data_IF_788820199839
#
_entry.id   IF_788820199839
#
_cell.length_a   1.000
_cell.length_b   1.000
_cell.length_c   1.000
_cell.angle_alpha   90.00
_cell.angle_beta   90.00
_cell.angle_gamma   90.00
#
_symmetry.space_group_name_H-M   'P 1'
#
loop_
_entity.id
_entity.type
_entity.pdbx_description
1 polymer ?
#
# COMPACT_ATOMS: atom_id res chain seq x y z
N UNK A 1 3.40 12.36 -62.63
CA UNK A 1 3.73 11.75 -61.42
C UNK A 1 2.81 11.88 -60.57
N UNK A 2 1.29 11.72 -61.09
CA UNK A 2 0.20 11.83 -60.88
C UNK A 2 -0.36 10.39 -60.72
N UNK A 3 0.01 9.13 -61.18
CA UNK A 3 -0.93 7.74 -60.85
C UNK A 3 -0.30 7.02 -59.49
N UNK A 4 0.30 7.66 -58.70
CA UNK A 4 0.78 6.96 -57.31
C UNK A 4 -0.39 6.93 -56.51
N UNK A 5 -0.69 7.83 -56.66
CA UNK A 5 -1.85 8.25 -55.49
C UNK A 5 -3.25 7.76 -55.86
N UNK A 6 -3.37 7.83 -57.07
CA UNK A 6 -5.25 7.37 -57.13
C UNK A 6 -5.01 5.38 -56.67
N UNK A 7 -3.92 4.67 -57.14
CA UNK A 7 -3.53 3.25 -56.86
C UNK A 7 -3.54 3.02 -55.29
N UNK A 8 -3.47 4.00 -54.70
CA UNK A 8 -3.16 3.66 -52.65
C UNK A 8 -4.72 4.12 -52.26
N UNK A 9 -5.30 5.02 -52.69
CA UNK A 9 -6.90 4.98 -52.66
C UNK A 9 -7.38 3.72 -53.27
N UNK A 10 -7.62 3.13 -54.04
CA UNK A 10 -8.10 2.02 -54.96
C UNK A 10 -7.90 0.78 -53.43
N UNK A 11 -6.43 0.44 -53.36
CA UNK A 11 -6.29 -0.20 -52.52
C UNK A 11 -6.28 -0.01 -51.15
N UNK A 12 -6.33 1.00 -50.25
CA UNK A 12 -7.57 1.51 -49.20
C UNK A 12 -8.93 1.21 -48.90
N UNK A 13 -9.29 1.48 -50.35
CA UNK A 13 -11.09 1.15 -50.27
C UNK A 13 -11.38 -0.35 -50.35
N UNK A 14 -10.41 -1.04 -50.89
CA UNK A 14 -10.61 -2.49 -51.06
C UNK A 14 -10.35 -3.07 -49.28
N UNK A 15 -9.38 -2.68 -48.85
CA UNK A 15 -8.87 -2.99 -47.63
C UNK A 15 -8.79 -2.39 -46.41
N UNK A 16 -9.90 -1.66 -46.20
CA UNK A 16 -11.11 -0.60 -45.34
C UNK A 16 -11.59 -1.15 -44.19
N UNK A 17 -12.05 -2.30 -44.86
CA UNK A 17 -13.05 -3.20 -44.22
C UNK A 17 -12.00 -3.98 -42.90
N UNK A 18 -10.59 -4.53 -43.29
CA UNK A 18 -9.79 -5.28 -42.83
C UNK A 18 -9.17 -4.22 -41.44
N UNK A 19 -9.01 -2.77 -41.89
CA UNK A 19 -8.46 -1.88 -41.26
C UNK A 19 -9.45 -1.56 -40.05
N UNK A 20 -10.34 -1.45 -40.28
CA UNK A 20 -11.60 -1.43 -39.12
C UNK A 20 -11.53 -2.33 -38.56
N UNK A 21 -11.74 -3.41 -38.71
CA UNK A 21 -11.92 -4.82 -37.60
C UNK A 21 -10.36 -4.69 -37.17
N UNK A 22 -9.23 -4.76 -37.56
CA UNK A 22 -8.27 -5.30 -36.95
C UNK A 22 -8.06 -3.64 -35.60
N UNK A 23 -8.75 -2.79 -35.70
CA UNK A 23 -8.91 -1.44 -35.08
C UNK A 23 -9.61 -2.17 -33.88
N UNK A 24 -11.15 -2.57 -34.39
CA UNK A 24 -12.19 -3.08 -33.48
C UNK A 24 -11.36 -4.03 -32.63
N UNK A 25 -11.09 -4.67 -32.98
CA UNK A 25 -10.43 -5.93 -32.48
C UNK A 25 -8.58 -5.59 -31.08
N UNK A 26 -8.42 -4.28 -31.74
CA UNK A 26 -7.43 -3.98 -31.09
C UNK A 26 -8.04 -2.96 -30.01
N UNK A 27 -8.98 -2.42 -30.03
CA UNK A 27 -9.82 -1.58 -29.49
C UNK A 27 -10.37 -2.44 -28.59
N UNK A 28 -11.15 -3.79 -28.30
CA UNK A 28 -11.65 -4.73 -27.62
C UNK A 28 -10.96 -5.29 -26.62
N UNK A 29 -9.38 -5.61 -27.51
CA UNK A 29 -8.17 -5.82 -26.06
C UNK A 29 -7.46 -4.97 -25.16
N UNK A 30 -7.65 -3.52 -25.64
CA UNK A 30 -7.37 -2.81 -24.91
C UNK A 30 -8.27 -2.42 -23.87
N UNK A 31 -9.35 -2.67 -23.93
CA UNK A 31 -10.98 -2.23 -23.19
C UNK A 31 -10.98 -3.61 -21.79
N UNK A 32 -10.50 -4.79 -22.73
CA UNK A 32 -10.44 -5.78 -21.80
C UNK A 32 -9.38 -5.80 -20.98
N UNK A 33 -8.10 -5.77 -21.62
CA UNK A 33 -7.26 -5.30 -20.83
C UNK A 33 -6.67 -4.11 -19.20
N UNK A 34 -7.74 -3.13 -19.25
CA UNK A 34 -8.35 -2.15 -18.70
C UNK A 34 -9.10 -3.10 -17.57
N UNK A 35 -9.92 -3.65 -17.87
CA UNK A 35 -11.22 -4.17 -16.30
C UNK A 35 -10.07 -4.97 -15.90
N UNK A 36 -9.16 -5.97 -16.41
CA UNK A 36 -8.39 -6.57 -15.41
C UNK A 36 -7.48 -5.87 -14.82
N UNK A 37 -6.69 -4.20 -15.25
CA UNK A 37 -5.91 -3.57 -14.68
C UNK A 37 -6.74 -3.32 -13.24
N UNK A 38 -8.13 -2.95 -13.16
CA UNK A 38 -8.77 -1.99 -12.10
C UNK A 38 -9.00 -3.61 -10.91
N UNK A 39 -9.35 -5.05 -11.43
CA UNK A 39 -9.62 -5.70 -10.68
C UNK A 39 -8.49 -6.38 -10.00
N UNK A 40 -6.96 -6.42 -10.65
CA UNK A 40 -5.72 -6.47 -10.13
C UNK A 40 -5.49 -5.50 -8.68
N UNK A 41 -5.71 -4.12 -9.30
CA UNK A 41 -5.48 -2.95 -8.61
C UNK A 41 -6.15 -3.21 -7.24
N UNK A 42 -7.51 -3.56 -7.45
CA UNK A 42 -8.67 -3.87 -5.98
C UNK A 42 -8.02 -5.14 -5.06
N UNK A 43 -7.44 -6.32 -5.97
CA UNK A 43 -7.16 -7.23 -4.95
C UNK A 43 -5.60 -7.17 -4.40
N UNK A 44 -4.95 -6.00 -4.95
CA UNK A 44 -3.59 -5.85 -4.67
C UNK A 44 -3.95 -4.96 -3.42
N UNK A 45 -4.98 -3.89 -3.70
CA UNK A 45 -5.29 -2.79 -2.00
C UNK A 45 -5.46 -3.51 -0.85
N UNK A 46 -6.69 -4.43 -1.10
CA UNK A 46 -7.20 -5.59 0.03
C UNK A 46 -5.71 -6.20 0.41
N UNK A 47 -4.98 -6.94 -0.19
CA UNK A 47 -3.61 -7.88 0.34
C UNK A 47 -2.66 -6.77 1.18
N UNK A 48 -2.51 -5.28 0.46
CA UNK A 48 -1.54 -4.59 1.37
C UNK A 48 -2.49 -4.07 2.47
N UNK A 49 -3.68 -4.13 2.49
CA UNK A 49 -3.98 -3.60 4.06
C UNK A 49 -4.18 -4.73 4.81
N UNK A 50 -4.49 -6.09 4.60
CA UNK A 50 -4.49 -7.08 5.30
C UNK A 50 -2.59 -7.24 5.92
N UNK A 51 -1.86 -7.23 4.84
CA UNK A 51 -0.48 -7.26 5.27
C UNK A 51 -0.21 -6.12 6.24
N UNK A 52 -0.33 -5.11 6.31
CA UNK A 52 -0.58 -3.65 7.24
C UNK A 52 -1.38 -3.93 9.04
N UNK A 53 -2.67 -4.77 8.40
CA UNK A 53 -2.89 -5.21 10.17
C UNK A 53 -2.45 -5.94 10.63
N UNK A 54 -1.87 -7.40 9.72
CA UNK A 54 -0.90 -8.42 10.63
C UNK A 54 0.48 -7.97 10.61
N UNK A 55 0.78 -6.88 10.32
CA UNK A 55 2.19 -6.29 10.79
C UNK A 55 2.35 -5.86 12.23
N UNK A 56 0.76 -4.62 12.44
CA UNK A 56 0.43 -3.84 13.18
C UNK A 56 0.30 -5.07 14.17
N UNK A 57 -0.43 -5.72 14.35
CA UNK A 57 -0.74 -6.84 14.93
C UNK A 57 0.71 -7.84 16.11
N UNK A 58 1.53 -7.78 14.88
CA UNK A 58 2.61 -8.68 15.13
C UNK A 58 3.86 -7.79 16.10
N UNK A 59 3.90 -6.30 16.05
CA UNK A 59 4.55 -5.61 16.73
C UNK A 59 3.91 -5.48 17.92
N UNK A 60 2.53 -5.30 17.84
CA UNK A 60 1.45 -4.93 19.64
C UNK A 60 1.96 -6.69 20.39
N UNK A 61 2.37 -7.70 19.20
CA UNK A 61 2.56 -8.87 19.94
C UNK A 61 4.28 -8.53 20.63
N UNK A 62 5.05 -8.44 20.10
CA UNK A 62 6.39 -8.19 20.71
C UNK A 62 6.46 -7.91 21.83
N UNK A 63 5.99 -6.44 21.60
CA UNK A 63 5.37 -5.25 22.26
C UNK A 63 5.24 -5.81 24.13
N UNK A 64 4.17 -6.72 23.80
CA UNK A 64 3.29 -7.63 25.19
C UNK A 64 4.09 -8.54 25.40
N UNK A 65 5.29 -9.37 24.50
CA UNK A 65 6.00 -10.25 25.09
C UNK A 65 7.21 -9.27 25.98
N UNK A 66 7.71 -8.41 25.18
CA UNK A 66 8.59 -7.21 25.99
C UNK A 66 8.60 -6.74 27.54
N UNK A 67 7.13 -6.79 27.22
CA UNK A 67 6.34 -6.38 28.56
C UNK A 67 6.02 -7.51 29.81
N UNK A 68 5.98 -8.97 28.89
CA UNK A 68 5.87 -9.89 29.71
C UNK A 68 7.22 -10.46 30.20
N UNK A 69 8.30 -10.27 29.39
CA UNK A 69 9.87 -10.61 29.93
C UNK A 69 10.37 -9.70 30.93
N UNK A 70 9.99 -8.44 30.77
CA UNK A 70 10.24 -7.26 31.88
C UNK A 70 9.46 -7.57 32.71
N UNK A 71 8.07 -7.60 33.22
CA UNK A 71 7.08 -7.78 34.18
C UNK A 71 7.74 -9.43 35.26
N UNK A 72 8.88 -9.66 34.51
CA UNK A 72 9.72 -10.61 35.59
C UNK A 72 10.50 -9.74 36.48
N UNK A 73 11.04 -8.48 35.96
CA UNK A 73 11.89 -7.40 36.90
C UNK A 73 11.03 -6.33 37.32
N UNK A 74 11.11 -6.14 38.86
CA UNK A 74 10.97 -5.51 39.94
C UNK A 74 10.77 -3.85 39.41
N UNK A 75 11.84 -3.27 38.87
CA UNK A 75 12.43 -2.56 38.34
C UNK A 75 11.78 -1.85 37.19
N UNK A 76 11.03 -2.56 36.39
CA UNK A 76 10.78 -2.21 35.17
C UNK A 76 9.35 -2.18 35.34
N UNK A 77 8.64 -2.79 35.89
CA UNK A 77 6.69 -2.18 36.45
C UNK A 77 7.22 -0.85 37.33
N UNK A 78 8.37 -1.05 38.40
CA UNK A 78 7.82 0.51 38.76
C UNK A 78 8.34 1.77 37.71
N UNK A 79 9.04 1.58 36.62
CA UNK A 79 9.05 1.97 35.36
C UNK A 79 8.12 2.37 34.67
N UNK A 80 7.05 1.34 34.16
CA UNK A 80 6.27 1.06 33.38
C UNK A 80 5.22 2.16 34.06
N UNK A 81 4.86 1.56 35.73
CA UNK A 81 3.99 2.54 36.82
C UNK A 81 4.03 3.71 36.78
N UNK A 82 5.48 4.31 37.07
CA UNK A 82 5.61 5.57 36.64
C UNK A 82 5.35 6.63 35.16
N UNK A 83 5.28 5.43 33.99
CA UNK A 83 5.12 5.93 32.91
C UNK A 83 3.30 6.40 32.75
N UNK A 84 2.95 5.13 32.98
CA UNK A 84 1.27 5.24 33.00
C UNK A 84 0.58 5.73 33.89
N UNK A 85 0.85 6.19 35.25
CA UNK A 85 0.09 6.84 36.10
C UNK A 85 0.82 8.57 36.42
N UNK A 86 1.61 8.53 35.27
CA UNK A 86 2.43 9.88 36.13
C UNK A 86 2.66 10.24 37.51
N UNK A 87 3.08 9.32 38.22
CA UNK A 87 2.99 9.61 39.83
C UNK A 87 4.16 9.35 39.84
N UNK A 88 5.04 10.10 40.78
CA UNK A 88 6.82 9.63 41.67
C UNK A 88 6.53 9.10 42.43
N UNK A 89 7.30 7.80 42.78
CA UNK A 89 7.03 7.13 44.12
C UNK A 89 7.48 7.96 45.13
N UNK A 90 6.59 7.71 46.52
CA UNK A 90 6.62 7.91 47.49
C UNK A 90 7.88 8.51 48.38
N UNK A 91 8.57 9.32 48.04
CA UNK A 91 9.98 9.60 48.77
C UNK A 91 11.13 9.79 47.70
N UNK A 92 11.22 9.98 46.65
CA UNK A 92 11.97 11.06 45.80
C UNK A 92 11.07 12.10 45.17
N UNK A 93 12.01 13.45 44.98
CA UNK A 93 11.72 14.94 44.60
C UNK A 93 12.11 14.82 43.11
N UNK A 94 11.20 14.88 41.86
CA UNK A 94 11.55 15.29 40.75
C UNK A 94 12.35 16.71 40.55
N UNK A 95 13.39 16.58 40.56
CA UNK A 95 14.23 17.78 40.57
C UNK A 95 14.39 18.15 38.93
N UNK A 96 13.56 19.14 38.58
CA UNK A 96 13.79 19.93 37.54
C UNK A 96 15.37 20.80 37.25
N UNK A 97 15.86 20.84 36.62
CA UNK A 97 17.30 21.44 36.25
C UNK A 97 16.47 22.54 35.40
N UNK A 98 16.43 23.89 36.31
CA UNK A 98 16.57 24.55 34.78
C UNK A 98 17.49 25.45 34.05
N UNK A 99 17.83 25.66 33.33
CA UNK A 99 18.60 26.02 32.33
C UNK A 99 19.11 27.30 32.71
N UNK A 100 20.47 27.92 33.07
CA UNK A 100 20.44 29.27 33.20
C UNK A 100 20.91 29.57 31.77
#
# INVERSE_FOLDING_TARGET
>A
MKTKESTFYAFFFRCWWTILLLLFFYGFYLHAMHKKKQLYAELKSKVDLAEKHLYAAVETRQDFLLQLESKSDPAWTELLLKKHLGMVPFGQTKVYFDRE
#
